data_IF_246674081266
#
_entry.id   IF_246674081266
#
_cell.length_a   1.000
_cell.length_b   1.000
_cell.length_c   1.000
_cell.angle_alpha   90.00
_cell.angle_beta   90.00
_cell.angle_gamma   90.00
#
_symmetry.space_group_name_H-M   'P 1'
#
loop_
_entity.id
_entity.type
_entity.pdbx_description
1 polymer ?
#
# COMPACT_ATOMS: atom_id res chain seq x y z
N UNK A 1 11.72 20.42 43.08
CA UNK A 1 11.38 20.36 41.20
C UNK A 1 12.06 21.28 40.38
N UNK A 2 13.13 21.56 40.18
CA UNK A 2 13.80 21.93 39.28
C UNK A 2 13.37 23.26 38.55
N UNK A 3 12.48 24.70 38.75
CA UNK A 3 12.44 25.29 37.44
C UNK A 3 13.39 25.36 36.67
N UNK A 4 13.46 24.75 35.69
CA UNK A 4 14.69 24.75 34.53
C UNK A 4 14.07 25.61 33.69
N UNK A 5 14.37 26.77 33.44
CA UNK A 5 13.60 27.48 32.02
C UNK A 5 14.82 27.16 31.15
N UNK A 6 13.47 27.04 29.74
CA UNK A 6 14.11 26.50 28.21
C UNK A 6 13.41 27.86 27.42
N UNK A 7 14.18 28.27 26.54
CA UNK A 7 14.48 28.92 25.68
C UNK A 7 14.19 28.11 24.07
N UNK A 8 13.20 28.28 23.51
CA UNK A 8 12.79 27.94 22.14
C UNK A 8 13.91 28.62 21.07
N UNK A 9 14.64 27.94 20.79
CA UNK A 9 15.81 28.21 19.77
C UNK A 9 15.85 27.94 18.34
N UNK A 10 14.35 27.23 18.34
CA UNK A 10 13.85 27.04 16.29
C UNK A 10 12.24 26.50 16.95
N UNK A 11 11.59 26.14 15.48
CA UNK A 11 10.35 25.21 15.20
C UNK A 11 10.70 24.40 13.18
N UNK A 12 10.09 23.41 14.41
CA UNK A 12 10.03 22.36 12.95
C UNK A 12 8.62 22.24 12.47
N UNK A 13 8.41 21.90 11.88
CA UNK A 13 6.50 21.21 11.21
C UNK A 13 7.53 20.50 9.91
N UNK A 14 6.79 19.24 10.15
CA UNK A 14 6.67 18.10 9.41
C UNK A 14 5.33 17.36 9.01
N UNK A 15 4.57 16.98 10.29
CA UNK A 15 3.54 16.83 10.27
C UNK A 15 2.68 16.95 11.06
N UNK A 16 1.46 16.92 11.02
CA UNK A 16 0.94 17.35 12.66
C UNK A 16 0.51 16.47 13.51
N UNK A 17 0.93 15.26 13.65
CA UNK A 17 0.60 14.39 14.47
C UNK A 17 2.07 14.12 15.47
N UNK A 18 3.22 15.10 14.86
CA UNK A 18 4.89 15.12 15.22
C UNK A 18 4.90 16.61 15.63
N UNK A 19 4.46 17.32 14.76
CA UNK A 19 4.32 19.20 15.64
C UNK A 19 3.87 19.39 17.08
N UNK A 20 2.49 18.77 17.17
CA UNK A 20 1.90 18.52 18.52
C UNK A 20 2.09 17.90 19.47
N UNK A 21 3.42 17.03 18.94
CA UNK A 21 3.61 15.54 20.42
C UNK A 21 5.25 16.01 20.93
N UNK A 22 5.59 16.73 20.20
CA UNK A 22 7.28 16.61 20.34
C UNK A 22 8.07 17.52 20.88
N UNK A 23 8.85 17.47 21.41
CA UNK A 23 9.93 19.01 22.11
C UNK A 23 11.52 18.30 21.94
N UNK A 24 12.11 18.76 21.35
CA UNK A 24 13.42 18.74 21.23
C UNK A 24 14.32 19.50 22.13
N UNK A 25 14.97 18.99 23.26
CA UNK A 25 15.85 19.30 23.90
C UNK A 25 16.60 18.91 24.13
N UNK A 26 17.93 19.32 25.18
CA UNK A 26 18.85 18.73 25.68
C UNK A 26 18.94 17.69 26.65
N UNK A 27 19.37 16.22 26.43
CA UNK A 27 19.29 14.92 27.19
C UNK A 27 19.73 15.74 28.99
N UNK A 28 20.60 16.37 29.28
CA UNK A 28 20.94 16.37 30.61
C UNK A 28 19.58 17.07 31.21
N UNK A 29 19.19 18.06 30.66
CA UNK A 29 17.94 18.95 30.83
C UNK A 29 16.57 18.05 31.32
N UNK A 30 16.56 17.18 30.17
CA UNK A 30 15.13 16.50 30.52
C UNK A 30 15.42 15.35 31.59
N UNK A 31 16.76 14.63 31.92
CA UNK A 31 17.12 13.85 32.85
C UNK A 31 17.08 14.54 34.16
N UNK A 32 17.81 15.65 34.65
CA UNK A 32 17.23 16.65 35.52
C UNK A 32 15.65 17.02 35.80
N UNK A 33 15.11 17.16 34.99
CA UNK A 33 13.39 17.22 35.25
C UNK A 33 12.45 16.07 35.44
N UNK A 34 13.03 14.95 34.78
CA UNK A 34 12.38 13.74 35.49
C UNK A 34 13.24 12.79 36.34
N UNK A 35 13.82 13.65 37.35
CA UNK A 35 14.95 13.11 38.11
C UNK A 35 15.26 11.60 37.98
N UNK A 36 15.81 11.67 36.69
CA UNK A 36 16.35 10.47 36.37
C UNK A 36 18.30 10.28 36.98
N UNK A 37 18.56 8.84 37.37
CA UNK A 37 20.13 9.23 37.34
C UNK A 37 20.96 8.91 36.34
N UNK A 38 22.29 8.65 36.79
CA UNK A 38 23.31 9.53 35.75
C UNK A 38 23.58 8.62 34.67
N UNK A 39 22.90 6.90 34.83
CA UNK A 39 22.95 6.01 33.81
C UNK A 39 21.72 5.45 33.70
N UNK A 40 20.67 6.02 33.52
CA UNK A 40 19.04 6.08 33.36
C UNK A 40 18.33 6.43 32.27
N UNK A 41 17.82 5.76 31.38
CA UNK A 41 17.27 6.38 30.06
C UNK A 41 15.97 5.23 29.88
N UNK A 42 15.40 6.35 29.27
CA UNK A 42 13.98 6.01 29.00
C UNK A 42 13.74 4.72 28.16
N UNK A 43 14.15 5.01 26.86
CA UNK A 43 14.40 4.46 25.79
C UNK A 43 15.83 4.50 24.76
N UNK A 44 16.15 4.13 23.79
CA UNK A 44 16.96 4.15 23.11
C UNK A 44 16.62 3.97 21.51
N UNK A 45 16.85 4.77 20.45
CA UNK A 45 16.28 4.47 19.09
C UNK A 45 17.41 3.79 18.53
N UNK A 46 17.85 2.51 17.91
CA UNK A 46 18.56 2.03 16.72
C UNK A 46 18.18 1.91 15.25
N UNK A 47 18.73 2.71 14.52
CA UNK A 47 18.72 2.58 13.59
C UNK A 47 19.26 2.06 12.67
N UNK A 48 18.80 0.68 12.06
CA UNK A 48 19.70 0.12 10.92
C UNK A 48 20.24 0.18 9.89
N UNK A 49 21.47 0.13 8.95
CA UNK A 49 22.02 0.21 8.27
C UNK A 49 20.79 -0.16 6.77
N UNK A 50 21.24 0.71 5.95
CA UNK A 50 20.72 0.07 4.66
C UNK A 50 20.71 -1.50 4.04
N UNK A 51 19.73 -2.37 3.89
CA UNK A 51 20.01 -3.73 3.19
C UNK A 51 19.77 -4.65 4.71
N UNK A 52 20.08 -4.09 5.78
CA UNK A 52 20.14 -5.04 7.13
C UNK A 52 18.55 -5.47 7.12
N UNK A 53 18.22 -6.47 7.50
CA UNK A 53 16.66 -7.41 7.46
C UNK A 53 16.52 -7.17 8.92
N UNK A 54 15.01 -6.09 9.49
CA UNK A 54 14.92 -5.88 10.79
C UNK A 54 14.55 -6.86 11.37
N UNK A 55 13.92 -7.73 11.14
CA UNK A 55 13.23 -9.07 11.93
C UNK A 55 14.47 -9.76 12.42
N UNK A 56 15.58 -9.86 11.54
CA UNK A 56 17.26 -11.05 12.16
C UNK A 56 17.34 -9.77 13.03
N UNK A 57 18.12 -9.03 12.78
CA UNK A 57 18.31 -8.14 13.50
C UNK A 57 17.56 -7.61 15.35
N UNK A 58 16.12 -7.43 15.29
CA UNK A 58 15.55 -7.34 15.83
C UNK A 58 15.92 -8.92 17.09
N UNK A 59 15.61 -10.24 16.83
CA UNK A 59 15.97 -11.20 17.48
C UNK A 59 17.23 -11.30 17.67
N UNK A 60 18.45 -11.21 16.96
CA UNK A 60 19.55 -10.67 17.82
C UNK A 60 20.08 -9.94 18.92
N UNK A 61 18.71 -8.43 18.51
CA UNK A 61 19.11 -7.38 20.05
C UNK A 61 18.08 -8.32 21.07
N UNK A 62 17.08 -8.97 20.97
CA UNK A 62 16.33 -9.65 22.00
C UNK A 62 17.27 -10.91 22.80
N UNK A 63 17.82 -11.20 21.94
CA UNK A 63 18.61 -12.24 22.35
C UNK A 63 19.84 -11.48 23.58
N UNK A 64 20.65 -10.41 23.41
CA UNK A 64 21.90 -9.87 23.81
C UNK A 64 21.15 -9.22 24.90
N UNK A 65 19.84 -8.35 24.68
CA UNK A 65 19.54 -7.92 26.20
C UNK A 65 18.51 -8.91 27.39
N UNK A 66 18.14 -9.66 26.97
CA UNK A 66 17.07 -10.76 27.34
C UNK A 66 15.76 -10.20 27.47
N UNK A 67 15.10 -10.88 28.40
CA UNK A 67 13.60 -10.81 28.75
C UNK A 67 12.83 -9.73 29.06
N UNK A 68 13.80 -8.68 29.72
CA UNK A 68 13.34 -7.86 30.76
C UNK A 68 12.92 -6.56 29.84
N UNK A 69 13.57 -6.36 28.45
CA UNK A 69 13.39 -5.30 27.04
C UNK A 69 12.59 -5.39 26.39
N UNK A 70 11.91 -4.63 25.85
CA UNK A 70 10.30 -4.86 24.93
C UNK A 70 11.67 -4.16 24.12
N UNK A 71 11.62 -4.54 22.80
CA UNK A 71 12.28 -4.11 21.44
C UNK A 71 11.17 -4.02 20.42
N UNK A 72 10.01 -3.21 20.63
CA UNK A 72 9.59 -2.58 19.59
C UNK A 72 9.63 -2.05 18.29
N UNK A 73 9.28 -2.92 16.87
CA UNK A 73 9.87 -2.05 15.99
C UNK A 73 8.69 -0.53 15.22
N UNK A 74 9.53 0.63 14.91
CA UNK A 74 8.92 1.53 14.09
C UNK A 74 7.35 1.41 13.74
N UNK A 75 6.98 -0.05 13.11
CA UNK A 75 5.86 -0.28 12.62
C UNK A 75 4.74 -0.72 13.63
N UNK A 76 5.67 -1.56 14.79
CA UNK A 76 4.43 -2.21 15.91
C UNK A 76 4.56 -0.64 16.76
N UNK A 77 4.74 0.40 17.21
CA UNK A 77 5.03 1.07 17.92
C UNK A 77 3.69 2.36 17.14
N UNK A 78 3.85 2.40 15.87
CA UNK A 78 2.84 3.11 14.86
C UNK A 78 1.51 2.01 14.54
N UNK A 79 1.48 1.05 15.18
CA UNK A 79 0.11 0.29 14.56
C UNK A 79 -0.97 0.60 14.44
N UNK A 80 -1.49 1.61 14.64
CA UNK A 80 -2.36 2.45 14.36
C UNK A 80 -2.89 3.31 12.87
N UNK A 81 -1.31 4.41 13.16
CA UNK A 81 -0.79 5.03 11.65
C UNK A 81 -1.05 3.89 11.09
N UNK A 82 -0.14 2.43 10.81
CA UNK A 82 -0.20 1.77 9.48
C UNK A 82 -1.49 1.04 9.37
N UNK A 83 -1.91 0.63 10.34
CA UNK A 83 -3.45 -0.04 10.01
C UNK A 83 -4.45 0.59 9.33
N UNK A 84 -4.54 1.75 9.79
CA UNK A 84 -5.06 2.88 8.87
C UNK A 84 -4.79 3.17 7.09
N UNK A 85 -3.82 3.23 7.28
CA UNK A 85 -3.01 3.49 5.82
C UNK A 85 -3.52 1.89 5.13
N UNK A 86 -3.38 0.65 5.74
CA UNK A 86 -3.66 -0.67 4.93
C UNK A 86 -5.01 -0.51 4.74
N UNK A 87 -6.01 -0.32 5.43
CA UNK A 87 -7.24 -0.12 5.53
C UNK A 87 -7.84 0.72 4.50
N UNK A 88 -7.44 2.00 4.62
CA UNK A 88 -7.60 2.89 3.68
C UNK A 88 -7.72 2.33 2.20
N UNK A 89 -6.18 1.90 1.61
CA UNK A 89 -5.53 0.94 0.61
C UNK A 89 -7.08 -0.60 0.29
N UNK A 90 -7.17 -1.17 1.39
CA UNK A 90 -8.11 -1.87 0.99
C UNK A 90 -9.50 -1.34 0.65
N UNK A 91 -10.04 -0.57 1.05
CA UNK A 91 -11.23 0.26 0.63
C UNK A 91 -11.16 0.85 -0.94
N UNK A 92 -10.02 1.67 -0.87
CA UNK A 92 -9.94 2.13 -2.21
C UNK A 92 -10.24 0.95 -3.50
N UNK A 93 -9.01 -0.43 -3.12
CA UNK A 93 -9.02 -1.61 -4.24
C UNK A 93 -10.55 -2.45 -4.24
N UNK A 94 -11.17 -2.04 -2.91
CA UNK A 94 -12.71 -2.77 -3.00
C UNK A 94 -13.91 -2.35 -4.19
N UNK A 95 -13.38 -0.99 -3.93
CA UNK A 95 -14.17 0.21 -4.68
C UNK A 95 -13.65 0.23 -6.53
N UNK A 96 -12.38 0.33 -6.51
CA UNK A 96 -11.75 -0.06 -7.99
C UNK A 96 -12.58 -1.83 -8.52
N UNK A 97 -12.15 -2.72 -7.76
CA UNK A 97 -12.66 -4.18 -8.23
C UNK A 97 -13.94 -3.77 -8.23
N UNK A 98 -14.77 -3.36 -7.67
CA UNK A 98 -16.56 -3.71 -8.55
C UNK A 98 -16.69 -2.58 -9.57
N UNK A 99 -15.97 -1.11 -9.68
CA UNK A 99 -16.04 -1.03 -10.72
C UNK A 99 -15.60 -1.26 -12.51
N UNK A 100 -14.21 -2.10 -12.14
CA UNK A 100 -14.04 -2.93 -12.96
C UNK A 100 -14.96 -4.43 -13.59
N UNK A 101 -16.01 -4.70 -12.62
CA UNK A 101 -16.50 -5.87 -12.34
C UNK A 101 -17.86 -5.01 -13.25
N UNK A 102 -18.33 -4.35 -13.13
CA UNK A 102 -19.64 -3.10 -13.67
C UNK A 102 -18.93 -3.09 -15.34
N UNK A 103 -17.78 -2.60 -15.37
CA UNK A 103 -17.28 -2.38 -16.86
C UNK A 103 -16.95 -3.51 -17.38
N UNK A 104 -16.52 -4.42 -17.22
CA UNK A 104 -16.85 -6.30 -17.42
C UNK A 104 -17.82 -6.56 -18.24
N UNK A 105 -19.14 -6.45 -16.77
CA UNK A 105 -20.77 -6.65 -17.65
C UNK A 105 -20.98 -5.90 -18.69
N UNK A 106 -20.84 -4.60 -18.25
CA UNK A 106 -21.12 -3.62 -19.81
C UNK A 106 -20.48 -4.04 -20.88
N UNK A 107 -19.13 -4.06 -21.15
CA UNK A 107 -18.43 -4.44 -22.16
C UNK A 107 -19.10 -5.79 -23.29
N UNK A 108 -19.42 -6.84 -22.09
CA UNK A 108 -19.45 -8.46 -22.12
C UNK A 108 -21.07 -8.19 -23.19
N UNK A 109 -22.18 -7.49 -22.52
CA UNK A 109 -23.53 -6.98 -23.26
C UNK A 109 -23.07 -5.52 -24.58
N UNK A 110 -22.25 -5.10 -24.50
CA UNK A 110 -21.86 -4.60 -26.28
C UNK A 110 -21.44 -5.39 -26.80
N UNK A 111 -20.65 -6.38 -26.49
CA UNK A 111 -20.03 -7.32 -27.35
C UNK A 111 -20.81 -8.17 -28.02
N UNK A 112 -21.93 -8.57 -27.34
CA UNK A 112 -22.97 -9.91 -27.61
C UNK A 112 -23.70 -9.03 -28.61
N UNK A 113 -24.20 -7.47 -28.22
CA UNK A 113 -24.99 -6.85 -29.51
C UNK A 113 -24.29 -6.62 -30.70
N UNK A 114 -22.80 -6.36 -30.45
CA UNK A 114 -22.25 -6.16 -32.14
C UNK A 114 -22.37 -7.70 -32.58
N UNK A 115 -22.11 -8.79 -31.75
CA UNK A 115 -22.38 -10.15 -32.79
C UNK A 115 -23.45 -10.23 -32.99
N UNK A 116 -24.80 -9.98 -32.49
CA UNK A 116 -26.43 -10.14 -33.11
C UNK A 116 -26.21 -9.39 -34.25
N UNK A 117 -25.89 -7.87 -34.02
CA UNK A 117 -25.70 -7.13 -35.55
C UNK A 117 -25.05 -7.41 -36.77
N UNK A 118 -24.30 -8.51 -37.19
CA UNK A 118 -23.22 -8.51 -37.39
C UNK A 118 -23.90 -9.95 -38.40
N UNK A 119 -24.71 -10.68 -37.15
CA UNK A 119 -24.49 -12.35 -37.43
C UNK A 119 -25.39 -12.08 -39.19
N UNK A 120 -26.07 -11.50 -39.51
CA UNK A 120 -26.96 -11.31 -40.76
C UNK A 120 -26.02 -11.03 -41.73
N UNK A 121 -24.60 -10.04 -41.41
CA UNK A 121 -23.67 -10.02 -42.70
C UNK A 121 -22.84 -11.02 -42.62
N UNK A 122 -22.72 -11.86 -41.84
CA UNK A 122 -22.00 -13.03 -41.88
C UNK A 122 -23.11 -14.32 -42.18
N UNK A 123 -24.26 -14.25 -42.34
CA UNK A 123 -24.93 -15.01 -43.04
C UNK A 123 -24.71 -14.86 -44.42
N UNK A 124 -24.70 -13.73 -44.90
CA UNK A 124 -24.44 -13.20 -46.50
C UNK A 124 -22.97 -13.67 -47.06
N UNK A 125 -21.93 -13.09 -46.36
CA UNK A 125 -20.92 -13.89 -46.72
C UNK A 125 -20.44 -15.16 -46.85
N UNK A 126 -21.50 -16.23 -45.86
CA UNK A 126 -21.61 -17.98 -45.58
C UNK A 126 -22.18 -17.94 -47.11
N UNK A 127 -23.64 -17.37 -47.50
CA UNK A 127 -23.95 -17.38 -49.09
C UNK A 127 -22.99 -17.60 -50.03
N UNK A 128 -21.88 -16.30 -50.00
CA UNK A 128 -21.29 -16.20 -51.21
C UNK A 128 -20.32 -17.68 -51.13
N UNK A 129 -20.07 -18.17 -50.38
CA UNK A 129 -18.84 -18.78 -50.01
C UNK A 129 -17.63 -18.94 -49.01
N UNK A 130 -17.75 -18.41 -48.60
CA UNK A 130 -17.43 -17.89 -46.98
C UNK A 130 -17.16 -18.78 -46.33
N UNK A 131 -15.96 -19.27 -45.83
CA UNK A 131 -15.95 -20.39 -45.17
C UNK A 131 -15.79 -19.64 -43.44
N UNK A 132 -16.22 -20.78 -42.89
CA UNK A 132 -16.76 -19.92 -41.30
C UNK A 132 -14.86 -20.34 -39.78
N UNK A 133 -13.96 -20.72 -40.89
CA UNK A 133 -12.59 -20.20 -40.21
C UNK A 133 -12.73 -18.89 -41.04
N UNK A 134 -12.82 -18.51 -41.79
CA UNK A 134 -12.68 -16.72 -42.20
C UNK A 134 -13.47 -15.88 -41.31
N UNK A 135 -14.31 -16.31 -40.63
CA UNK A 135 -15.15 -15.49 -39.81
C UNK A 135 -14.34 -15.79 -38.56
N UNK A 136 -14.19 -16.36 -38.12
CA UNK A 136 -13.43 -16.75 -36.63
C UNK A 136 -12.16 -15.88 -36.65
N UNK A 137 -11.39 -15.79 -37.89
CA UNK A 137 -10.43 -14.93 -37.84
C UNK A 137 -10.91 -13.64 -37.66
N UNK A 138 -11.98 -13.21 -37.82
CA UNK A 138 -12.44 -11.81 -37.75
C UNK A 138 -12.46 -11.67 -36.23
N UNK A 139 -13.05 -12.54 -35.64
CA UNK A 139 -13.81 -12.27 -34.15
C UNK A 139 -12.99 -12.84 -33.13
N UNK A 140 -12.37 -13.57 -33.25
CA UNK A 140 -10.93 -13.75 -32.56
C UNK A 140 -10.20 -12.96 -31.65
N UNK A 141 -9.06 -12.88 -32.40
CA UNK A 141 -8.08 -11.92 -32.21
C UNK A 141 -8.88 -10.55 -31.05
N UNK A 142 -9.89 -9.67 -31.78
CA UNK A 142 -10.69 -8.86 -31.07
C UNK A 142 -10.91 -9.47 -29.30
N UNK A 143 -11.98 -10.36 -29.13
CA UNK A 143 -11.82 -11.25 -28.16
C UNK A 143 -10.58 -11.72 -27.16
N UNK A 144 -9.53 -11.93 -28.03
CA UNK A 144 -7.97 -12.10 -27.56
C UNK A 144 -7.14 -11.17 -26.97
N UNK A 145 -7.26 -9.73 -27.43
CA UNK A 145 -6.95 -8.61 -27.46
C UNK A 145 -7.99 -7.61 -26.13
N UNK A 146 -8.84 -7.87 -26.08
CA UNK A 146 -9.85 -7.54 -25.10
C UNK A 146 -9.04 -8.14 -23.54
N UNK A 147 -9.10 -9.68 -24.30
CA UNK A 147 -9.20 -10.50 -22.19
C UNK A 147 -7.26 -9.93 -21.95
N UNK A 148 -6.20 -9.32 -22.54
CA UNK A 148 -5.12 -9.38 -22.54
C UNK A 148 -5.16 -8.17 -21.80
N UNK A 149 -5.78 -7.11 -22.51
CA UNK A 149 -6.19 -5.98 -21.50
C UNK A 149 -6.76 -5.39 -20.56
N UNK A 150 -7.97 -6.56 -20.19
CA UNK A 150 -8.41 -6.31 -19.17
C UNK A 150 -7.73 -7.34 -17.77
N UNK A 151 -6.60 -8.32 -18.69
CA UNK A 151 -5.65 -8.72 -17.53
C UNK A 151 -4.52 -7.86 -16.95
N UNK A 152 -4.29 -6.81 -18.16
CA UNK A 152 -3.32 -6.48 -17.62
C UNK A 152 -3.82 -5.17 -16.38
N UNK A 153 -5.27 -4.65 -16.61
CA UNK A 153 -5.46 -3.78 -15.99
C UNK A 153 -5.27 -4.52 -14.73
N UNK A 154 -6.26 -5.75 -14.26
CA UNK A 154 -6.02 -6.49 -12.97
C UNK A 154 -4.87 -6.35 -12.66
N UNK A 155 -3.87 -7.02 -13.26
CA UNK A 155 -2.33 -7.07 -12.76
C UNK A 155 -1.84 -5.68 -12.18
N UNK A 156 -1.99 -4.66 -12.80
CA UNK A 156 -1.40 -3.65 -12.11
C UNK A 156 -2.50 -3.17 -11.33
N UNK A 157 -3.40 -3.40 -10.88
CA UNK A 157 -4.48 -2.63 -9.47
C UNK A 157 -3.98 -3.80 -8.50
N UNK A 158 -3.68 -5.60 -8.52
CA UNK A 158 -3.13 -6.04 -7.44
C UNK A 158 -1.73 -5.36 -7.09
N UNK A 159 -1.06 -5.26 -8.04
CA UNK A 159 0.81 -4.87 -7.99
C UNK A 159 0.78 -3.29 -7.31
N UNK A 160 -0.17 -2.58 -6.84
CA UNK A 160 -0.28 -1.31 -6.45
C UNK A 160 -1.29 -1.17 -5.17
#
# INVERSE_FOLDING_TARGET
>A
MSEGNVTASGVFSIQQEFDNQFALTNIDFVRRQMALGPNEYSAVEIRLKPGEKLEERKKELMSLLGSNYSVPTKYEQNTNLYNTMRTEKWAIFAVLTLILVIAAFNMISALTMLVLEKKRDIAILQSMGSRRSQIRKIFLPVFIDLRQLFSKLVGVLVLH
#
